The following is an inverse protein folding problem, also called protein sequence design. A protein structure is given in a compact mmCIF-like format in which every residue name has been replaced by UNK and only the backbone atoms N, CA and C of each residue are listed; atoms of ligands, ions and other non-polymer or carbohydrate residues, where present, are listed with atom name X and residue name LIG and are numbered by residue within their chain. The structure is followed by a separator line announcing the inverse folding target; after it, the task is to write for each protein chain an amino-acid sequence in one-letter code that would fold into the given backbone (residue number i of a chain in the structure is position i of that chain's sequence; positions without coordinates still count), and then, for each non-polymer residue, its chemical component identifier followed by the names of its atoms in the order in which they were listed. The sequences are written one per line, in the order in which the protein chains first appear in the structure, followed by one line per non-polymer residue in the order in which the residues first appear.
data_IF_867603294131
#
_entry.id   IF_867603294131
#
_cell.length_a   1.000
_cell.length_b   1.000
_cell.length_c   1.000
_cell.angle_alpha   90.00
_cell.angle_beta   90.00
_cell.angle_gamma   90.00
#
_symmetry.space_group_name_H-M   'P 1'
#
loop_
_entity.id
_entity.type
_entity.pdbx_description
1 polymer ?
#
# COMPACT_ATOMS: atom_id res chain seq x y z
N UNK A 1 -4.62 -7.90 15.69
CA UNK A 1 -3.67 -7.42 16.16
C UNK A 1 -2.68 -6.98 15.36
N UNK A 2 -1.73 -6.71 15.38
CA UNK A 2 -0.36 -6.32 13.73
C UNK A 2 0.91 -7.40 14.37
N UNK A 3 1.24 -8.08 13.72
CA UNK A 3 1.64 -8.80 13.55
C UNK A 3 2.84 -8.66 13.16
N UNK A 4 4.28 -9.21 13.54
CA UNK A 4 5.93 -9.29 12.81
C UNK A 4 5.61 -9.09 11.38
N UNK A 5 4.90 -9.98 10.92
CA UNK A 5 5.22 -10.14 9.29
C UNK A 5 4.27 -9.14 8.82
N UNK A 6 3.31 -8.69 9.43
CA UNK A 6 2.79 -7.42 8.91
C UNK A 6 3.14 -6.41 8.97
N UNK A 7 3.95 -5.59 10.13
CA UNK A 7 5.67 -4.95 10.10
C UNK A 7 6.74 -4.93 9.21
N UNK A 8 6.74 -6.44 9.00
CA UNK A 8 7.97 -6.66 7.90
C UNK A 8 6.96 -5.94 6.39
N UNK A 9 6.37 -6.11 5.63
CA UNK A 9 5.37 -5.54 4.78
C UNK A 9 5.00 -4.23 4.67
N UNK A 10 4.47 -4.08 6.01
CA UNK A 10 5.03 -2.45 5.61
C UNK A 10 5.99 -1.78 5.85
N UNK A 11 6.99 -1.89 6.42
CA UNK A 11 8.85 -1.36 6.22
C UNK A 11 8.76 -1.76 4.48
N UNK A 12 8.42 -2.60 3.86
CA UNK A 12 8.64 -2.73 2.64
C UNK A 12 7.94 -1.97 1.67
N UNK A 13 6.74 -1.75 2.07
CA UNK A 13 6.01 -0.25 1.46
C UNK A 13 6.26 1.13 1.89
N UNK A 14 7.05 1.11 3.29
CA UNK A 14 8.17 1.97 3.12
C UNK A 14 9.51 2.40 2.00
N UNK A 15 9.81 1.63 2.12
CA UNK A 15 10.67 1.41 1.19
C UNK A 15 10.44 1.89 -0.44
N UNK A 16 9.55 1.26 -0.73
CA UNK A 16 8.88 1.47 -2.13
C UNK A 16 8.24 3.36 -2.23
N UNK A 17 7.96 3.82 -1.22
CA UNK A 17 7.80 5.31 -0.97
C UNK A 17 9.12 5.99 -1.12
N UNK A 18 9.90 5.69 -0.13
CA UNK A 18 11.20 6.02 -0.14
C UNK A 18 11.89 6.15 -2.10
N UNK A 19 12.09 4.60 -2.41
CA UNK A 19 12.34 4.83 -4.46
C UNK A 19 11.13 6.00 -5.16
N UNK A 20 10.30 6.31 -4.42
CA UNK A 20 9.34 6.74 -5.34
C UNK A 20 9.80 8.17 -5.16
N UNK A 21 10.03 8.92 -4.07
CA UNK A 21 10.66 10.26 -3.51
C UNK A 21 12.56 10.68 -4.36
N UNK A 22 12.59 9.35 -4.59
CA UNK A 22 13.99 9.61 -5.28
C UNK A 22 14.02 9.51 -6.58
N UNK A 23 12.68 9.14 -7.11
CA UNK A 23 12.65 9.44 -8.50
C UNK A 23 11.44 10.78 -8.92
N UNK A 24 11.22 11.64 -7.84
CA UNK A 24 10.69 12.61 -8.10
C UNK A 24 9.10 12.15 -7.33
N UNK A 25 8.29 11.61 -7.54
CA UNK A 25 6.90 11.51 -7.20
C UNK A 25 6.89 11.57 -5.27
N UNK A 26 5.53 11.33 -5.34
CA UNK A 26 5.22 11.44 -3.44
C UNK A 26 5.37 10.38 -3.36
N UNK A 27 5.59 10.01 -2.30
CA UNK A 27 6.10 8.71 -1.44
C UNK A 27 5.28 7.95 -0.64
N UNK A 28 4.30 7.25 -1.77
CA UNK A 28 3.66 6.12 -1.22
C UNK A 28 3.89 5.20 -2.08
N UNK A 29 4.02 3.76 -1.51
CA UNK A 29 4.04 2.97 -1.76
C UNK A 29 3.36 1.65 -1.38
N UNK A 30 2.97 0.45 -2.14
CA UNK A 30 2.06 -0.53 -1.69
C UNK A 30 2.75 -2.15 -2.14
N UNK A 31 2.00 -3.22 -1.40
CA UNK A 31 2.64 -4.58 -1.09
C UNK A 31 1.39 -5.16 -1.11
N UNK A 32 1.12 -5.59 -2.30
CA UNK A 32 -0.22 -7.20 -1.94
C UNK A 32 0.30 -8.25 -1.95
N UNK A 33 0.08 -9.29 -0.93
CA UNK A 33 0.42 -10.56 -0.23
C UNK A 33 -0.72 -11.29 -0.10
N UNK A 34 -0.54 -12.19 -0.34
CA UNK A 34 -1.24 -13.46 -0.52
C UNK A 34 -1.89 -14.03 0.97
N UNK A 35 -3.01 -14.82 0.89
CA UNK A 35 -2.93 -15.99 2.20
C UNK A 35 -1.68 -16.41 3.43
N UNK A 36 -0.55 -16.67 1.74
CA UNK A 36 0.61 -17.84 2.39
C UNK A 36 1.56 -16.94 2.69
N UNK A 37 1.32 -15.41 3.00
CA UNK A 37 2.50 -14.72 3.09
C UNK A 37 3.44 -14.14 1.82
N UNK A 38 2.90 -14.89 0.77
CA UNK A 38 3.75 -14.85 -0.57
C UNK A 38 3.77 -13.40 -1.04
N UNK A 39 4.71 -12.37 -1.40
CA UNK A 39 4.20 -11.03 -2.08
C UNK A 39 4.07 -11.64 -3.60
N UNK A 40 2.93 -10.54 -4.18
CA UNK A 40 2.29 -11.14 -5.52
C UNK A 40 2.87 -9.72 -6.44
N UNK A 41 2.37 -8.67 -5.80
CA UNK A 41 2.86 -7.17 -6.41
C UNK A 41 3.20 -6.47 -5.23
N UNK A 42 3.59 -5.66 -5.92
CA UNK A 42 4.53 -4.35 -5.49
C UNK A 42 4.82 -2.99 -5.97
N UNK A 43 4.37 -2.13 -5.54
CA UNK A 43 4.04 -0.76 -6.72
C UNK A 43 4.74 0.55 -5.61
N UNK A 44 4.87 1.40 -6.27
CA UNK A 44 5.20 3.32 -5.94
C UNK A 44 4.48 3.79 -6.60
N UNK A 45 4.43 5.16 -6.21
CA UNK A 45 3.59 6.01 -6.52
C UNK A 45 4.24 6.94 -7.76
N UNK A 46 3.89 6.75 -9.22
CA UNK A 46 4.15 7.47 -10.41
C UNK A 46 3.70 8.60 -11.04
N UNK A 47 2.86 9.61 -10.48
CA UNK A 47 2.19 11.08 -10.58
C UNK A 47 3.07 11.83 -11.03
N UNK A 48 4.43 12.18 -11.36
CA UNK A 48 5.42 12.89 -11.84
C UNK A 48 5.17 12.76 -13.63
N UNK A 49 4.56 11.84 -13.49
CA UNK A 49 3.86 11.31 -15.21
C UNK A 49 3.18 12.12 -15.80
N UNK A 50 2.61 12.15 -15.18
CA UNK A 50 1.65 13.48 -15.29
C UNK A 50 0.23 13.25 -15.61
N UNK A 51 -0.22 11.47 -15.10
CA UNK A 51 -1.24 10.94 -14.57
C UNK A 51 -1.65 11.00 -13.20
N UNK A 52 -2.39 11.62 -12.70
CA UNK A 52 -2.72 11.55 -11.33
C UNK A 52 -3.61 10.50 -10.43
N UNK A 53 -3.83 9.51 -11.35
CA UNK A 53 -4.20 8.29 -11.10
C UNK A 53 -3.31 7.44 -10.91
N UNK A 54 -2.08 7.37 -10.99
CA UNK A 54 -0.68 6.16 -10.86
C UNK A 54 0.06 6.01 -9.35
N UNK A 55 -1.68 5.89 -9.12
CA UNK A 55 -1.31 5.46 -6.68
C UNK A 55 -1.34 4.28 -7.34
N UNK A 56 0.03 3.55 -6.25
CA UNK A 56 0.47 2.04 -6.07
C UNK A 56 -0.69 1.31 -5.86
N UNK A 57 -1.65 1.56 -5.11
CA UNK A 57 -2.94 0.95 -4.78
C UNK A 57 -3.90 0.23 -5.88
N UNK A 58 -3.84 1.60 -7.22
CA UNK A 58 -4.76 1.19 -8.60
C UNK A 58 -3.69 0.75 -9.31
N UNK A 59 -2.58 0.55 -9.43
CA UNK A 59 -1.94 -0.57 -10.27
C UNK A 59 -1.54 -2.15 -9.68
N UNK A 60 -2.04 -2.05 -8.05
CA UNK A 60 -1.82 -3.50 -7.84
C UNK A 60 -3.09 -3.82 -7.69
N UNK A 61 -4.56 -2.86 -7.91
CA UNK A 61 -6.22 -3.51 -8.34
C UNK A 61 -6.05 -4.38 -9.64
N UNK A 62 -5.20 -3.46 -10.99
CA UNK A 62 -4.99 -3.82 -12.14
C UNK A 62 -4.29 -4.74 -12.36
N UNK A 63 -3.38 -5.47 -11.25
CA UNK A 63 -2.38 -6.29 -11.45
C UNK A 63 -3.51 -7.88 -11.00
N UNK A 64 -3.95 -7.06 -9.37
CA UNK A 64 -4.90 -8.42 -9.15
C UNK A 64 -6.31 -9.01 -10.24
N UNK A 65 -7.06 -7.51 -10.91
CA UNK A 65 -7.82 -8.21 -11.83
C UNK A 65 -7.39 -8.79 -13.01
N UNK A 66 -6.01 -8.73 -13.18
CA UNK A 66 -5.87 -9.48 -14.12
C UNK A 66 -5.10 -11.11 -13.44
N UNK A 67 -4.52 -10.85 -12.86
CA UNK A 67 -3.84 -12.27 -12.38
C UNK A 67 -4.34 -13.19 -11.09
N UNK A 68 -5.49 -12.98 -10.11
CA UNK A 68 -6.06 -13.47 -9.11
C UNK A 68 -8.05 -13.43 -9.63
N UNK A 69 -8.02 -14.79 -9.11
CA UNK A 69 -9.54 -14.87 -8.58
C UNK A 69 -10.31 -13.98 -8.10
N UNK A 70 -11.30 -14.24 -7.51
CA UNK A 70 -12.12 -13.49 -6.45
C UNK A 70 -11.94 -14.09 -5.69
N UNK A 71 -11.82 -15.04 -4.90
CA UNK A 71 -10.99 -15.80 -3.68
C UNK A 71 -9.87 -15.71 -3.16
N UNK A 72 -8.89 -15.54 -3.88
CA UNK A 72 -7.23 -15.25 -4.07
C UNK A 72 -7.80 -14.08 -3.68
N UNK A 73 -8.09 -12.92 -4.50
CA UNK A 73 -8.42 -11.54 -3.74
C UNK A 73 -8.93 -11.36 -2.41
N UNK A 74 -10.06 -11.75 -2.11
CA UNK A 74 -10.74 -11.99 -0.77
C UNK A 74 -9.70 -12.27 0.20
N UNK A 75 -8.78 -13.43 0.11
CA UNK A 75 -7.68 -13.67 0.85
C UNK A 75 -6.54 -13.08 1.22
N UNK A 76 -6.56 -11.96 0.07
CA UNK A 76 -5.14 -11.03 0.01
C UNK A 76 -5.00 -10.16 0.67
N UNK A 77 -4.44 -9.64 1.45
CA UNK A 77 -3.67 -8.40 2.01
C UNK A 77 -2.76 -7.44 1.58
N UNK A 78 -3.16 -5.78 1.50
CA UNK A 78 -2.36 -5.19 0.95
C UNK A 78 -1.78 -4.16 1.97
N UNK A 79 -0.38 -4.04 2.13
CA UNK A 79 -0.23 -2.87 2.68
C UNK A 79 0.45 -1.84 2.32
N UNK A 80 0.00 -0.94 2.59
CA UNK A 80 0.37 0.64 2.13
C UNK A 80 1.17 1.66 3.45
N UNK A 81 2.04 2.49 2.93
CA UNK A 81 2.87 3.39 3.76
C UNK A 81 1.80 4.29 3.96
N UNK A 82 0.66 4.68 3.32
CA UNK A 82 0.03 5.94 3.91
C UNK A 82 -1.51 5.24 3.91
N UNK A 83 -2.52 6.03 4.74
CA UNK A 83 -3.95 6.04 4.26
C UNK A 83 -4.03 5.89 2.82
N UNK A 84 -5.03 4.87 2.22
CA UNK A 84 -5.61 4.86 1.29
C UNK A 84 -6.74 6.45 1.16
N UNK A 85 -6.32 7.09 -0.24
CA UNK A 85 -7.22 8.20 -0.65
C UNK A 85 -8.71 7.64 -0.69
N UNK A 86 -9.82 8.46 -1.01
CA UNK A 86 -11.25 7.72 -1.56
C UNK A 86 -11.14 7.25 -2.65
N UNK A 87 -10.50 7.42 -3.51
CA UNK A 87 -10.53 6.91 -4.61
C UNK A 87 -9.80 5.46 -4.73
N UNK A 88 -8.70 5.28 -4.20
CA UNK A 88 -8.40 3.67 -4.10
C UNK A 88 -8.74 2.97 -2.88
N UNK A 89 -9.80 3.67 -1.78
CA UNK A 89 -10.16 3.11 -0.83
C UNK A 89 -11.87 2.43 -1.59
N UNK A 90 -12.17 2.79 -2.39
CA UNK A 90 -13.59 2.72 -3.39
C UNK A 90 -13.22 1.49 -4.14
N UNK A 91 -11.78 1.89 -5.30
CA UNK A 91 -11.57 0.59 -5.79
C UNK A 91 -11.52 -0.65 -5.30
N UNK A 92 -10.55 -0.58 -4.15
CA UNK A 92 -10.48 -2.05 -3.88
C UNK A 92 -11.66 -2.39 -3.05
N UNK A 93 -12.67 -1.90 -2.54
CA UNK A 93 -13.91 -2.16 -1.80
C UNK A 93 -14.77 -2.73 -3.01
N UNK A 94 -14.73 -2.36 -4.47
CA UNK A 94 -15.48 -2.73 -5.42
C UNK A 94 -14.74 -4.15 -6.08
N UNK A 95 -13.74 -4.61 -6.03
CA UNK A 95 -12.94 -6.01 -6.34
C UNK A 95 -13.07 -6.63 -5.49
N UNK A 96 -13.50 -6.23 -4.52
CA UNK A 96 -14.07 -7.56 -2.77
C UNK A 96 -12.54 -7.17 -2.48
N UNK A 97 -11.75 -6.48 -1.91
CA UNK A 97 -10.47 -7.08 -1.39
C UNK A 97 -10.98 -7.41 0.02
N UNK A 98 -10.02 -8.29 0.54
CA UNK A 98 -10.15 -8.94 1.94
C UNK A 98 -9.88 -7.96 2.64
N UNK A 99 -8.78 -7.61 2.84
CA UNK A 99 -7.74 -6.84 4.51
C UNK A 99 -7.03 -5.66 4.21
N UNK A 100 -7.15 -4.56 4.45
CA UNK A 100 -6.13 -3.29 4.39
C UNK A 100 -5.52 -3.04 5.60
N UNK A 101 -4.28 -2.94 5.51
CA UNK A 101 -3.23 -2.82 6.35
C UNK A 101 -3.03 -1.26 6.23
N UNK A 102 -3.33 -0.15 6.76
CA UNK A 102 -2.91 1.17 6.98
C UNK A 102 -2.14 2.06 7.95
N UNK A 103 -1.27 2.45 8.02
CA UNK A 103 -1.11 3.68 9.05
C UNK A 103 -2.19 4.53 9.47
N UNK A 104 -2.38 4.89 10.44
CA UNK A 104 -3.55 5.93 10.58
C UNK A 104 -3.76 7.28 10.42
N UNK A 105 -2.25 7.47 10.12
CA UNK A 105 -1.74 8.93 9.82
C UNK A 105 -0.94 8.67 8.41
N UNK A 106 -0.85 9.35 7.93
CA UNK A 106 -0.01 9.61 6.63
C UNK A 106 1.14 9.76 6.91
N UNK A 107 2.32 8.97 6.81
CA UNK A 107 3.61 9.46 6.65
C UNK A 107 3.92 10.72 6.41
N UNK A 108 3.90 11.81 6.98
CA UNK A 108 4.66 13.06 6.54
C UNK A 108 6.44 13.25 6.26
N UNK A 109 6.44 12.86 5.26
CA UNK A 109 7.66 12.98 4.07
C UNK A 109 7.99 14.35 4.32
N UNK A 110 8.78 15.04 5.04
CA UNK A 110 9.19 16.46 4.94
C UNK A 110 9.98 16.51 3.86
N UNK A 111 10.62 17.24 2.80
CA UNK A 111 11.46 17.43 1.98
C UNK A 111 13.06 17.63 3.19
N UNK A 112 13.67 16.64 2.94
CA UNK A 112 15.21 16.67 3.26
C UNK A 112 15.83 16.95 4.82
N UNK A 113 14.95 16.30 5.99
CA UNK A 113 15.35 16.12 6.88
C UNK A 113 15.62 14.75 7.30
N UNK A 114 16.74 14.18 7.92
CA UNK A 114 17.06 12.93 8.24
C UNK A 114 16.28 12.63 9.50
N UNK A 115 14.97 12.54 9.65
CA UNK A 115 14.33 11.97 10.47
C UNK A 115 12.95 11.22 9.98
N UNK A 116 13.31 10.74 8.47
CA UNK A 116 12.28 10.01 7.93
C UNK A 116 12.09 8.42 8.66
N UNK A 117 11.82 8.05 9.74
CA UNK A 117 11.86 7.02 10.87
C UNK A 117 9.89 6.59 10.37
N UNK A 118 9.85 6.89 9.03
CA UNK A 118 8.10 5.79 9.18
C UNK A 118 8.39 4.82 9.80
N UNK A 119 8.72 4.37 11.05
CA UNK A 119 8.27 3.22 11.68
C UNK A 119 6.87 2.83 11.86
N UNK A 120 6.12 1.87 11.67
CA UNK A 120 4.85 1.64 11.99
C UNK A 120 4.29 1.49 13.16
N UNK A 121 3.94 2.65 12.91
CA UNK A 121 3.54 3.14 14.46
C UNK A 121 2.11 2.39 15.12
N UNK A 122 2.27 2.40 16.28
CA UNK A 122 1.20 1.59 17.33
C UNK A 122 0.00 2.12 17.07
N UNK A 123 -0.71 2.83 15.35
CA UNK A 123 -1.61 3.72 15.60
C UNK A 123 -2.06 2.81 14.12
N UNK A 124 -1.19 1.89 13.16
CA UNK A 124 -1.59 0.91 12.20
C UNK A 124 -3.24 0.25 12.81
N UNK A 125 -4.16 0.05 11.41
CA UNK A 125 -5.28 -0.14 11.28
C UNK A 125 -5.18 -1.33 9.93
N UNK A 126 -5.19 -2.53 10.27
CA UNK A 126 -5.57 -3.61 9.46
C UNK A 126 -7.33 -3.53 9.56
N UNK A 127 -7.63 -3.92 8.25
CA UNK A 127 -9.40 -3.72 8.21
C UNK A 127 -9.95 -4.58 6.99
N UNK A 128 -10.88 -5.29 7.36
CA UNK A 128 -11.54 -5.92 5.87
C UNK A 128 -12.42 -4.61 5.72
N UNK A 129 -12.14 -4.43 4.31
CA UNK A 129 -13.78 -3.99 3.50
C UNK A 129 -14.42 -4.89 3.28
N UNK A 130 -15.86 -4.33 3.49
CA UNK A 130 -16.79 -4.86 3.34
C UNK A 130 -17.77 -4.15 2.32
#
# INVERSE_FOLDING_TARGET
MITEQDIHYLERAVSLAEKGLAEGNDPFGSVLVSADGTILAEDYNRVSSGDVTKHPEIELVRFASVHLNQEERHQSTVYTSGEHCPMCASLMRWQGWGELCTPRHQANYVNGSENSGVRAQSSTRCRFIK
#
